data_IF_208390810104
#
_entry.id   IF_208390810104
#
_cell.length_a   1.000
_cell.length_b   1.000
_cell.length_c   1.000
_cell.angle_alpha   90.00
_cell.angle_beta   90.00
_cell.angle_gamma   90.00
#
_symmetry.space_group_name_H-M   'P 1'
#
loop_
_entity.id
_entity.type
_entity.pdbx_description
1 polymer ?
#
# COMPACT_ATOMS: atom_id res chain seq x y z
N UNK A 1 -1.66 -7.00 51.89
CA UNK A 1 -1.98 -8.24 50.79
C UNK A 1 -2.84 -7.44 49.37
N UNK A 2 -1.76 -7.46 48.69
CA UNK A 2 -1.96 -7.00 47.00
C UNK A 2 -1.53 -8.67 46.11
N UNK A 3 -2.60 -8.67 45.94
CA UNK A 3 -2.47 -10.26 45.24
C UNK A 3 -1.87 -9.84 43.60
N UNK A 4 -0.66 -9.78 43.29
CA UNK A 4 -0.35 -9.90 41.53
C UNK A 4 -0.61 -11.11 40.86
N UNK A 5 -2.24 -10.49 39.83
CA UNK A 5 -2.39 -12.03 38.97
C UNK A 5 -1.35 -11.27 37.80
N UNK A 6 -0.40 -12.22 37.69
CA UNK A 6 0.02 -12.67 36.06
C UNK A 6 -0.67 -13.14 34.97
N UNK A 7 -0.78 -12.58 34.79
CA UNK A 7 -1.24 -12.81 33.10
C UNK A 7 -0.06 -13.55 32.44
N UNK A 8 -0.44 -15.17 32.28
CA UNK A 8 0.45 -15.89 31.76
C UNK A 8 -0.08 -15.03 30.21
N UNK A 9 0.86 -14.77 28.69
CA UNK A 9 0.82 -14.83 27.91
C UNK A 9 1.05 -16.35 27.79
N UNK A 10 0.77 -17.32 27.54
CA UNK A 10 1.15 -18.28 26.58
C UNK A 10 1.35 -17.91 24.99
N UNK A 11 2.42 -17.67 24.46
CA UNK A 11 2.67 -17.38 23.01
C UNK A 11 2.65 -18.58 22.68
N UNK A 12 2.26 -19.10 22.11
CA UNK A 12 2.00 -20.22 21.04
C UNK A 12 2.86 -19.60 19.75
N UNK A 13 4.24 -20.45 19.92
CA UNK A 13 4.96 -19.99 19.15
C UNK A 13 5.21 -21.47 18.46
N UNK A 14 3.78 -21.37 17.31
CA UNK A 14 3.96 -22.27 16.36
C UNK A 14 5.18 -21.89 15.24
N UNK A 15 6.43 -23.19 15.73
CA UNK A 15 7.21 -23.13 14.97
C UNK A 15 6.77 -22.96 13.26
N UNK A 16 7.06 -22.32 12.66
CA UNK A 16 6.31 -22.46 10.87
C UNK A 16 6.89 -24.05 10.60
N UNK A 17 5.59 -24.76 9.96
CA UNK A 17 5.73 -26.05 8.93
C UNK A 17 7.00 -26.17 8.13
N UNK A 18 8.01 -26.66 8.19
CA UNK A 18 8.87 -26.57 7.48
C UNK A 18 8.43 -27.28 5.79
N UNK A 19 7.85 -26.61 4.99
CA UNK A 19 7.53 -27.37 3.67
C UNK A 19 9.20 -27.66 3.19
N UNK A 20 8.69 -28.77 2.06
CA UNK A 20 9.86 -29.33 1.11
C UNK A 20 10.79 -27.99 0.63
N UNK A 21 12.08 -28.07 0.42
CA UNK A 21 12.67 -27.17 0.00
C UNK A 21 12.43 -26.82 -1.89
N UNK A 22 11.85 -27.55 -2.37
CA UNK A 22 11.79 -27.34 -3.83
C UNK A 22 10.43 -26.94 -3.81
N UNK A 23 9.93 -25.35 -3.85
CA UNK A 23 8.96 -24.88 -5.01
C UNK A 23 9.34 -24.87 -6.25
N UNK A 24 8.97 -26.07 -7.19
CA UNK A 24 9.15 -25.72 -8.92
C UNK A 24 8.59 -24.60 -9.37
N UNK A 25 9.44 -23.53 -9.80
CA UNK A 25 8.89 -22.22 -10.72
C UNK A 25 7.67 -22.91 -11.71
N UNK A 26 6.51 -22.83 -11.82
CA UNK A 26 5.89 -23.04 -13.34
C UNK A 26 6.47 -22.50 -14.55
N UNK A 27 7.01 -21.58 -14.56
CA UNK A 27 8.10 -20.76 -15.94
C UNK A 27 9.03 -19.70 -14.47
N UNK A 28 10.11 -19.46 -15.43
CA UNK A 28 10.86 -18.23 -15.41
C UNK A 28 11.25 -17.57 -16.83
N UNK A 29 11.44 -16.11 -16.19
CA UNK A 29 11.65 -15.05 -17.35
C UNK A 29 12.97 -14.05 -16.84
N UNK A 30 13.95 -14.05 -17.49
CA UNK A 30 15.18 -13.85 -17.08
C UNK A 30 14.74 -12.14 -17.37
N UNK A 31 15.49 -11.30 -16.08
CA UNK A 31 15.33 -9.82 -16.43
C UNK A 31 16.18 -9.56 -16.99
N UNK A 32 16.57 -8.03 -17.85
CA UNK A 32 17.14 -7.47 -18.58
C UNK A 32 17.86 -6.70 -17.24
N UNK A 33 19.83 -7.55 -17.83
CA UNK A 33 20.38 -7.11 -16.04
C UNK A 33 20.42 -5.37 -16.74
N UNK A 34 19.72 -4.67 -15.97
CA UNK A 34 20.23 -3.05 -15.95
C UNK A 34 20.53 -3.07 -14.17
N UNK A 35 21.90 -2.82 -14.02
CA UNK A 35 22.76 -3.10 -13.02
C UNK A 35 22.51 -2.00 -12.24
N UNK A 36 21.11 -0.87 -12.37
CA UNK A 36 20.94 0.21 -11.79
C UNK A 36 19.88 -0.02 -10.91
N UNK A 37 18.82 -1.00 -11.30
CA UNK A 37 17.28 -1.13 -10.55
C UNK A 37 17.65 -2.30 -9.75
N UNK A 38 17.78 -1.91 -8.50
CA UNK A 38 17.84 -2.66 -6.93
C UNK A 38 16.59 -3.07 -6.86
N UNK A 39 15.64 -2.40 -7.07
CA UNK A 39 13.99 -2.17 -6.84
C UNK A 39 12.81 -1.80 -8.15
N UNK A 40 12.88 -2.70 -8.76
CA UNK A 40 12.12 -2.24 -10.04
C UNK A 40 10.80 -2.39 -10.12
N UNK A 41 9.80 -1.91 -10.69
CA UNK A 41 8.52 -2.03 -11.03
C UNK A 41 8.25 -3.27 -10.99
N UNK A 42 6.99 -3.72 -10.16
CA UNK A 42 6.19 -4.92 -9.95
C UNK A 42 7.58 -5.83 -9.88
N UNK A 43 6.47 -7.28 -9.62
CA UNK A 43 5.54 -7.66 -10.52
C UNK A 43 4.17 -6.95 -9.65
N UNK A 44 2.98 -7.12 -10.49
CA UNK A 44 1.52 -6.59 -10.17
C UNK A 44 0.62 -7.14 -11.00
N UNK A 45 -0.17 -8.16 -10.07
CA UNK A 45 -0.90 -8.74 -10.37
C UNK A 45 -2.46 -7.52 -11.01
N UNK A 46 -2.89 -8.16 -12.36
CA UNK A 46 -4.24 -7.40 -13.39
C UNK A 46 -4.61 -8.98 -14.26
N UNK A 47 -6.02 -9.39 -13.20
CA UNK A 47 -6.72 -10.04 -13.66
C UNK A 47 -5.68 -11.87 -13.81
N UNK A 48 -5.80 -12.09 -15.06
CA UNK A 48 -4.58 -13.41 -15.52
C UNK A 48 -3.12 -13.08 -16.12
N UNK A 49 -2.75 -11.70 -15.50
CA UNK A 49 -1.47 -11.05 -16.18
C UNK A 49 -0.87 -10.38 -15.26
N UNK A 50 0.52 -9.65 -15.45
CA UNK A 50 1.08 -9.41 -15.07
C UNK A 50 2.00 -8.28 -15.45
N UNK A 51 1.83 -7.25 -14.71
CA UNK A 51 2.91 -5.77 -14.51
C UNK A 51 4.32 -6.04 -14.20
N UNK A 52 4.97 -5.56 -14.84
CA UNK A 52 6.48 -5.50 -14.87
C UNK A 52 7.16 -4.51 -15.36
N UNK A 53 8.61 -4.24 -14.91
CA UNK A 53 8.76 -3.41 -15.65
C UNK A 53 10.19 -4.81 -16.79
N UNK A 54 10.16 -4.04 -18.15
CA UNK A 54 10.73 -4.65 -18.86
C UNK A 54 12.33 -4.26 -19.19
N UNK A 55 12.35 -3.10 -19.02
CA UNK A 55 13.53 -2.59 -19.47
C UNK A 55 13.94 -1.28 -18.47
N UNK A 56 14.81 -0.02 -18.50
CA UNK A 56 15.18 1.00 -17.44
C UNK A 56 14.07 2.45 -18.21
N UNK A 57 13.58 2.04 -19.55
CA UNK A 57 12.45 2.53 -19.44
C UNK A 57 11.13 2.12 -19.81
N UNK A 58 11.01 1.13 -19.87
CA UNK A 58 9.42 0.32 -20.55
C UNK A 58 8.81 -0.65 -19.51
N UNK A 59 7.56 -0.43 -18.96
CA UNK A 59 6.55 -1.16 -18.55
C UNK A 59 6.15 -2.02 -19.12
N UNK A 60 5.55 -3.46 -19.31
CA UNK A 60 5.04 -4.33 -19.68
C UNK A 60 3.99 -5.15 -19.25
N UNK A 61 3.07 -5.76 -20.05
CA UNK A 61 2.14 -6.70 -19.75
C UNK A 61 2.33 -7.98 -20.19
N UNK A 62 2.32 -8.77 -18.82
CA UNK A 62 2.96 -10.68 -19.06
C UNK A 62 1.77 -11.54 -19.15
N UNK A 63 1.69 -12.44 -19.76
CA UNK A 63 0.39 -13.59 -19.01
C UNK A 63 0.81 -14.08 -17.84
N UNK A 64 0.19 -14.93 -17.12
CA UNK A 64 0.45 -15.25 -15.64
C UNK A 64 0.83 -16.74 -16.43
N UNK A 65 0.17 -17.41 -17.22
CA UNK A 65 0.20 -18.58 -17.44
C UNK A 65 1.86 -18.97 -18.27
N UNK A 66 2.38 -18.53 -18.85
CA UNK A 66 3.60 -18.71 -19.58
C UNK A 66 4.54 -17.33 -19.15
N UNK A 67 4.49 -16.58 -18.77
CA UNK A 67 5.37 -15.31 -18.85
C UNK A 67 5.51 -14.41 -20.47
N UNK A 68 4.95 -15.22 -20.92
CA UNK A 68 4.78 -14.55 -22.01
C UNK A 68 4.22 -12.77 -22.21
N UNK A 69 5.19 -12.09 -22.83
CA UNK A 69 5.10 -10.58 -22.87
C UNK A 69 4.22 -10.85 -24.20
N UNK A 70 2.84 -9.61 -23.82
CA UNK A 70 1.71 -9.68 -24.19
C UNK A 70 2.04 -8.20 -25.18
N UNK A 71 2.78 -7.48 -24.30
CA UNK A 71 3.05 -6.04 -24.75
C UNK A 71 3.64 -5.19 -24.11
N UNK A 72 4.82 -3.82 -24.55
CA UNK A 72 5.32 -3.20 -24.10
C UNK A 72 4.94 -1.39 -24.02
N UNK A 73 5.28 -0.68 -22.74
CA UNK A 73 4.64 0.61 -23.11
C UNK A 73 6.10 1.42 -22.71
N UNK A 74 6.50 2.15 -23.90
CA UNK A 74 8.24 2.94 -23.16
C UNK A 74 7.64 4.37 -22.98
N UNK A 75 8.09 4.08 -21.05
CA UNK A 75 7.41 5.50 -20.75
C UNK A 75 8.72 7.07 -21.28
N UNK A 76 8.18 7.98 -20.81
CA UNK A 76 8.42 9.23 -20.88
C UNK A 76 9.60 8.90 -20.05
N UNK A 77 10.83 9.83 -20.20
CA UNK A 77 12.27 10.32 -19.49
C UNK A 77 11.89 10.62 -18.20
N UNK A 78 12.64 9.61 -16.96
CA UNK A 78 12.66 10.01 -15.91
C UNK A 78 11.65 9.29 -15.18
N UNK A 79 10.46 8.79 -15.76
CA UNK A 79 9.30 8.14 -15.16
C UNK A 79 10.01 6.86 -14.11
N UNK A 80 11.12 6.22 -14.52
CA UNK A 80 11.37 4.88 -13.44
C UNK A 80 12.31 5.10 -12.93
N UNK A 81 13.16 6.41 -12.74
CA UNK A 81 14.53 6.68 -11.85
C UNK A 81 14.31 6.74 -10.70
N UNK A 82 12.96 7.51 -10.69
CA UNK A 82 13.05 7.93 -8.97
C UNK A 82 11.66 7.14 -8.45
N UNK A 83 11.06 5.92 -8.97
CA UNK A 83 10.28 4.64 -8.51
C UNK A 83 10.99 3.94 -7.13
N UNK A 84 11.49 4.79 -6.26
CA UNK A 84 11.83 4.15 -4.76
C UNK A 84 10.51 4.20 -3.95
N UNK A 85 9.76 4.82 -4.29
CA UNK A 85 8.59 5.31 -3.97
C UNK A 85 7.37 4.63 -4.37
N UNK A 86 6.75 3.01 -3.97
CA UNK A 86 5.94 2.34 -4.80
C UNK A 86 4.48 3.21 -4.17
N UNK A 87 4.26 4.17 -4.09
CA UNK A 87 2.96 4.66 -3.50
C UNK A 87 2.19 5.48 -4.82
N UNK A 88 3.70 5.58 -5.81
CA UNK A 88 3.54 6.06 -7.25
C UNK A 88 2.67 4.76 -8.02
N UNK A 89 2.07 4.47 -7.60
CA UNK A 89 1.46 2.99 -8.81
C UNK A 89 0.04 3.09 -8.22
N UNK A 90 -1.01 2.83 -9.06
CA UNK A 90 -2.62 1.89 -8.66
C UNK A 90 -2.52 1.14 -9.38
N UNK A 91 -3.24 0.12 -9.62
CA UNK A 91 -3.60 -1.20 -10.61
C UNK A 91 -5.06 -1.24 -10.44
N UNK A 92 -5.86 -1.03 -11.22
CA UNK A 92 -6.91 -0.99 -11.32
C UNK A 92 -7.44 -1.91 -12.46
N UNK A 93 -8.98 -1.78 -12.56
CA UNK A 93 -9.81 -3.24 -13.56
C UNK A 93 -9.33 -2.44 -14.92
N UNK A 94 -9.41 -1.00 -14.70
CA UNK A 94 -9.28 -0.28 -16.03
C UNK A 94 -8.22 0.31 -16.76
N UNK A 95 -6.89 -0.31 -15.59
CA UNK A 95 -5.27 -0.32 -16.15
C UNK A 95 -4.18 0.01 -15.10
N UNK A 96 -3.16 0.30 -15.62
CA UNK A 96 -2.12 0.74 -14.79
C UNK A 96 -2.15 2.52 -14.56
N UNK A 97 -1.83 2.71 -13.71
CA UNK A 97 -2.13 4.52 -13.18
C UNK A 97 -0.78 4.55 -12.61
N UNK A 98 0.12 5.60 -13.20
CA UNK A 98 0.99 5.62 -12.49
C UNK A 98 1.52 7.76 -12.31
N UNK A 99 1.99 7.94 -10.94
CA UNK A 99 1.70 9.00 -10.30
C UNK A 99 3.57 9.62 -10.61
N UNK A 100 3.71 10.81 -11.16
CA UNK A 100 4.43 11.92 -11.53
C UNK A 100 4.21 13.35 -11.17
N UNK A 101 5.49 13.86 -11.04
CA UNK A 101 5.09 15.50 -10.42
C UNK A 101 4.49 16.35 -11.06
N UNK A 102 4.42 16.17 -12.32
CA UNK A 102 3.22 17.06 -12.93
C UNK A 102 2.40 16.26 -13.67
N UNK A 103 1.95 15.36 -13.62
CA UNK A 103 1.29 14.49 -14.31
C UNK A 103 1.02 12.96 -14.35
N UNK A 104 -0.19 12.35 -14.47
CA UNK A 104 -0.38 10.75 -14.25
C UNK A 104 -0.35 10.31 -15.88
N UNK A 105 0.51 9.27 -15.63
CA UNK A 105 -0.11 8.64 -16.93
C UNK A 105 -1.32 7.49 -16.77
N UNK A 106 -1.74 6.72 -17.42
CA UNK A 106 -3.24 5.55 -17.39
C UNK A 106 -2.43 4.74 -18.65
N UNK A 107 -2.43 3.53 -18.23
CA UNK A 107 -1.84 2.58 -19.48
C UNK A 107 -3.07 1.76 -19.46
N UNK A 108 -3.76 1.73 -20.82
CA UNK A 108 -4.74 0.45 -21.06
C UNK A 108 -4.07 -0.80 -20.90
N UNK A 109 -4.31 -1.74 -20.52
CA UNK A 109 -3.81 -3.16 -20.20
C UNK A 109 -4.23 -4.13 -21.53
N UNK A 110 -5.31 -3.66 -22.47
CA UNK A 110 -5.56 -4.70 -23.01
C UNK A 110 -4.90 -4.15 -24.52
N UNK A 111 -4.47 -2.77 -24.87
CA UNK A 111 -4.06 -2.05 -25.83
C UNK A 111 -2.59 -1.86 -25.66
N UNK A 112 -2.41 -1.46 -24.50
CA UNK A 112 -0.95 -1.36 -24.56
C UNK A 112 -0.62 0.28 -24.40
N UNK A 113 -1.63 1.18 -24.72
CA UNK A 113 -1.54 2.39 -24.78
C UNK A 113 -1.55 3.25 -23.59
N UNK A 114 -0.70 4.29 -23.93
CA UNK A 114 -0.79 5.38 -22.22
C UNK A 114 -1.48 7.16 -22.87
N UNK A 115 -1.98 7.26 -21.75
CA UNK A 115 -2.72 8.63 -22.20
C UNK A 115 -2.11 9.24 -20.92
N UNK A 116 -1.46 10.34 -20.54
CA UNK A 116 -1.68 11.58 -19.91
C UNK A 116 -2.57 12.19 -20.12
N UNK A 117 -2.37 13.00 -18.21
CA UNK A 117 -3.43 14.06 -17.67
C UNK A 117 -2.64 14.62 -16.58
N UNK A 118 -2.58 15.61 -17.43
CA UNK A 118 -1.62 17.30 -16.56
C UNK A 118 -2.35 17.12 -15.22
N UNK A 119 -1.62 17.65 -14.22
CA UNK A 119 -2.36 18.45 -13.01
C UNK A 119 -2.92 19.47 -13.15
N UNK A 120 -3.85 19.97 -12.25
CA UNK A 120 -4.37 21.35 -12.67
C UNK A 120 -3.37 22.14 -11.72
N UNK A 121 -2.31 21.89 -11.46
CA UNK A 121 -1.31 23.13 -10.83
C UNK A 121 -0.98 24.72 -11.20
N UNK A 122 -1.76 25.41 -10.43
CA UNK A 122 -1.15 26.25 -10.61
C UNK A 122 0.31 27.26 -10.41
N UNK A 123 0.79 28.30 -10.64
CA UNK A 123 2.78 28.76 -10.32
C UNK A 123 2.61 28.07 -8.75
N UNK A 124 3.61 27.50 -8.19
CA UNK A 124 4.89 26.98 -7.40
C UNK A 124 3.55 26.30 -6.79
N UNK A 125 2.84 25.57 -7.20
CA UNK A 125 2.01 24.00 -6.35
C UNK A 125 3.04 22.81 -6.85
N UNK A 126 2.62 22.18 -6.23
CA UNK A 126 3.64 20.65 -6.46
C UNK A 126 2.71 19.58 -5.49
N UNK A 127 2.77 18.92 -5.63
CA UNK A 127 2.54 17.36 -4.97
C UNK A 127 3.50 16.28 -5.06
N UNK A 128 3.07 15.42 -3.85
CA UNK A 128 4.09 14.12 -3.34
C UNK A 128 4.25 13.26 -4.06
N UNK A 129 3.73 13.26 -5.44
CA UNK A 129 3.00 11.71 -6.30
C UNK A 129 2.40 10.55 -5.58
N UNK A 130 1.71 11.17 -4.62
CA UNK A 130 0.90 10.34 -3.83
C UNK A 130 -0.91 10.31 -4.64
N UNK A 131 -1.54 9.65 -4.81
CA UNK A 131 -2.46 9.26 -5.10
C UNK A 131 -3.60 8.34 -5.35
N UNK A 132 -4.57 8.53 -5.39
CA UNK A 132 -5.99 7.15 -5.39
C UNK A 132 -6.39 6.97 -6.27
N UNK A 133 -7.45 5.91 -6.66
CA UNK A 133 -7.87 5.50 -7.85
C UNK A 133 -8.81 5.29 -7.39
N UNK A 134 -9.85 5.32 -7.62
CA UNK A 134 -11.52 5.04 -7.83
C UNK A 134 -11.93 4.22 -9.32
N UNK A 135 -12.28 3.71 -10.09
CA UNK A 135 -12.97 4.02 -11.30
C UNK A 135 -11.67 5.06 -12.00
N UNK A 136 -12.74 5.45 -12.89
CA UNK A 136 -12.03 6.44 -13.77
C UNK A 136 -11.56 7.96 -12.88
N UNK A 137 -11.69 8.08 -11.21
CA UNK A 137 -11.37 9.29 -10.57
C UNK A 137 -10.43 8.90 -9.79
N UNK A 138 -9.54 9.72 -10.06
CA UNK A 138 -8.38 10.50 -9.44
C UNK A 138 -8.37 11.14 -8.12
N UNK A 139 -7.77 10.98 -7.16
CA UNK A 139 -7.55 11.88 -6.15
C UNK A 139 -6.32 12.25 -5.68
N UNK A 140 -5.70 13.15 -5.90
CA UNK A 140 -4.22 13.80 -5.59
C UNK A 140 -4.26 15.15 -4.34
N UNK A 141 -3.39 15.33 -3.89
CA UNK A 141 -2.68 16.24 -2.74
C UNK A 141 -2.49 17.31 -3.66
N UNK A 142 -2.54 18.30 -3.41
CA UNK A 142 -1.83 19.65 -4.13
C UNK A 142 -1.62 20.37 -3.17
N UNK A 143 -0.14 20.82 -2.94
CA UNK A 143 0.64 22.06 -1.81
C UNK A 143 0.89 23.12 -2.49
N UNK A 144 0.93 24.17 -1.77
CA UNK A 144 1.51 25.18 -2.65
C UNK A 144 2.14 26.19 -0.49
N UNK A 145 2.48 27.06 -0.51
CA UNK A 145 3.10 27.60 0.52
C UNK A 145 2.33 28.50 1.55
N UNK A 146 0.97 28.01 1.43
CA UNK A 146 -0.02 28.55 1.99
C UNK A 146 -1.40 27.84 2.82
N UNK A 147 -1.58 26.65 1.19
CA UNK A 147 -2.38 25.64 1.64
C UNK A 147 -1.96 24.14 1.18
N UNK A 148 -2.66 23.54 1.95
CA UNK A 148 -2.74 22.34 1.15
C UNK A 148 -4.28 22.03 0.52
N UNK A 149 -4.51 21.17 -0.11
CA UNK A 149 -5.44 20.69 -1.11
C UNK A 149 -5.66 19.33 -0.88
N UNK A 150 -6.96 18.40 -1.48
CA UNK A 150 -7.39 17.69 -2.12
C UNK A 150 -8.15 17.78 -3.08
N UNK A 151 -7.62 17.65 -4.18
CA UNK A 151 -8.29 17.66 -6.09
C UNK A 151 -9.09 16.15 -6.13
N UNK A 152 -10.25 15.78 -6.61
CA UNK A 152 -10.56 15.07 -7.39
C UNK A 152 -10.51 15.32 -9.36
N UNK A 153 -10.05 14.24 -9.34
CA UNK A 153 -10.76 14.64 -11.56
C UNK A 153 -10.84 13.05 -12.12
N UNK A 154 -10.35 13.40 -13.61
CA UNK A 154 -10.00 12.18 -14.26
C UNK A 154 -9.91 12.64 -15.78
N UNK A 155 -9.45 11.43 -16.46
CA UNK A 155 -9.22 11.70 -18.02
C UNK A 155 -10.01 12.50 -18.64
N UNK A 156 -11.44 11.99 -18.57
CA UNK A 156 -12.77 12.43 -19.10
C UNK A 156 -13.90 13.92 -18.42
N UNK A 157 -12.93 13.82 -16.86
CA UNK A 157 -13.94 14.68 -15.67
C UNK A 157 -12.34 15.94 -15.08
N UNK A 158 -12.80 17.24 -15.62
CA UNK A 158 -12.42 18.61 -14.64
C UNK A 158 -12.02 18.42 -13.47
N UNK A 159 -10.88 18.70 -12.85
CA UNK A 159 -10.46 18.80 -11.67
C UNK A 159 -11.05 19.80 -10.83
N UNK A 160 -11.25 19.35 -9.62
CA UNK A 160 -12.61 19.94 -8.90
C UNK A 160 -11.78 19.70 -7.24
N UNK A 161 -11.62 21.11 -6.59
CA UNK A 161 -10.93 20.90 -5.25
C UNK A 161 -12.35 20.30 -4.51
N UNK A 162 -11.89 19.35 -3.85
CA UNK A 162 -12.53 18.14 -2.51
C UNK A 162 -12.39 19.45 -1.31
N UNK A 163 -11.62 19.67 -0.77
CA UNK A 163 -11.14 20.34 0.83
C UNK A 163 -9.54 21.35 0.46
N UNK A 164 -9.83 21.84 0.83
CA UNK A 164 -8.30 22.82 1.10
C UNK A 164 -8.21 23.57 2.63
N UNK A 165 -7.07 23.04 2.83
CA UNK A 165 -6.74 23.94 4.14
C UNK A 165 -5.88 24.82 4.11
N UNK A 166 -6.18 26.10 5.06
CA UNK A 166 -5.40 27.18 4.76
C UNK A 166 -4.28 27.03 5.82
N UNK A 167 -2.79 26.84 5.83
CA UNK A 167 -1.83 26.91 6.84
C UNK A 167 -1.60 28.33 7.62
N UNK A 168 -1.26 27.95 8.64
CA UNK A 168 -1.09 28.94 9.98
C UNK A 168 0.21 29.20 9.89
N UNK A 169 0.61 30.48 10.37
CA UNK A 169 2.04 30.98 9.75
C UNK A 169 3.12 29.69 10.83
N UNK A 170 3.82 29.06 10.22
CA UNK A 170 4.90 28.57 10.22
C UNK A 170 3.93 26.92 10.68
N UNK A 171 2.58 27.26 10.16
CA UNK A 171 2.29 25.61 9.77
C UNK A 171 2.48 24.79 8.96
N UNK A 172 2.60 23.79 8.77
CA UNK A 172 2.73 22.48 7.48
C UNK A 172 2.27 21.62 7.74
N UNK A 173 2.02 20.66 6.75
CA UNK A 173 0.84 20.14 6.46
C UNK A 173 0.57 18.97 5.32
N UNK A 174 0.72 18.01 5.68
CA UNK A 174 0.43 16.37 4.24
C UNK A 174 -0.30 15.58 4.68
N UNK A 175 -1.25 15.68 3.39
CA UNK A 175 -2.02 14.25 3.51
C UNK A 175 -1.14 12.97 2.53
N UNK A 176 -1.29 12.22 3.73
CA UNK A 176 -0.47 10.60 3.99
C UNK A 176 -1.18 9.71 3.25
N UNK A 177 -2.44 9.84 3.23
CA UNK A 177 -3.65 8.47 2.91
C UNK A 177 -4.71 9.11 2.75
N UNK A 178 -5.01 8.17 1.19
CA UNK A 178 -6.08 8.74 0.86
C UNK A 178 -7.27 7.35 0.20
N UNK A 179 -8.36 7.66 0.97
CA UNK A 179 -9.88 6.05 0.43
C UNK A 179 -10.53 6.80 -0.20
N UNK A 180 -10.64 6.46 -1.20
CA UNK A 180 -12.03 6.32 -1.61
C UNK A 180 -12.64 5.31 -2.60
N UNK A 181 -14.58 5.56 -2.39
CA UNK A 181 -15.38 4.48 -2.91
C UNK A 181 -16.70 5.15 -3.46
N UNK A 182 -17.04 5.19 -4.73
CA UNK A 182 -18.15 5.83 -5.06
C UNK A 182 -17.76 7.28 -4.79
N UNK A 183 -18.52 8.40 -4.17
CA UNK A 183 -18.81 9.43 -3.70
C UNK A 183 -18.02 9.65 -2.76
N UNK A 184 -17.71 8.86 -2.28
CA UNK A 184 -17.44 9.32 -0.48
C UNK A 184 -15.91 8.90 -0.11
N UNK A 185 -15.01 9.02 0.46
CA UNK A 185 -14.13 8.85 0.75
C UNK A 185 -13.29 9.63 1.88
N UNK A 186 -12.07 9.27 2.01
CA UNK A 186 -11.24 10.03 3.32
C UNK A 186 -9.73 10.00 2.98
N UNK A 187 -8.86 11.12 3.50
CA UNK A 187 -7.66 11.60 3.63
C UNK A 187 -7.34 11.32 5.39
N UNK A 188 -5.82 10.94 5.65
CA UNK A 188 -5.57 11.95 6.62
C UNK A 188 -4.54 13.02 6.46
N UNK A 189 -5.11 13.95 7.49
CA UNK A 189 -4.11 15.29 7.33
C UNK A 189 -3.38 15.40 8.16
N UNK A 190 -2.14 15.15 8.12
CA UNK A 190 -1.25 15.39 9.79
C UNK A 190 -1.01 16.70 8.90
N UNK A 191 -0.90 17.86 10.38
CA UNK A 191 -0.63 19.09 10.87
C UNK A 191 1.05 19.31 11.95
N UNK A 192 1.62 20.14 11.51
CA UNK A 192 2.35 20.18 12.85
C UNK A 192 3.08 21.77 12.50
N UNK A 193 3.63 22.80 13.32
CA UNK A 193 4.15 23.68 13.76
C UNK A 193 5.52 23.32 13.73
N UNK A 194 6.26 24.28 12.85
CA UNK A 194 8.16 24.42 12.60
C UNK A 194 8.36 23.96 13.89
N UNK A 195 9.78 23.74 14.66
CA UNK A 195 10.63 23.53 15.60
C UNK A 195 9.36 22.15 16.81
N UNK A 196 8.15 22.01 16.45
CA UNK A 196 7.56 20.82 17.23
C UNK A 196 8.16 19.49 17.18
N UNK A 197 7.77 18.73 17.57
CA UNK A 197 8.29 17.28 17.58
C UNK A 197 7.11 16.45 17.11
N UNK A 198 5.99 16.97 17.77
CA UNK A 198 4.27 16.67 18.09
C UNK A 198 3.56 17.47 16.86
N UNK A 199 2.81 16.67 16.47
CA UNK A 199 1.64 17.43 15.72
C UNK A 199 0.01 16.87 15.90
N UNK A 200 -1.18 17.63 14.68
CA UNK A 200 -2.16 16.75 14.95
C UNK A 200 -2.42 15.77 13.94
N UNK A 201 -2.87 15.05 13.64
CA UNK A 201 -3.58 14.52 12.72
C UNK A 201 -5.26 14.11 12.78
N UNK A 202 -5.09 14.51 11.70
CA UNK A 202 -7.21 14.96 11.57
C UNK A 202 -7.49 13.58 10.29
N UNK A 203 -8.87 13.63 10.43
CA UNK A 203 -9.54 12.69 9.43
C UNK A 203 -10.29 13.57 8.27
N UNK A 204 -9.72 13.92 7.59
CA UNK A 204 -10.58 14.80 6.04
C UNK A 204 -12.15 13.73 5.52
N UNK A 205 -13.14 13.93 5.60
CA UNK A 205 -13.81 12.89 4.84
C UNK A 205 -14.63 13.84 4.07
N UNK A 206 -15.12 13.21 2.86
CA UNK A 206 -16.27 14.06 2.10
C UNK A 206 -17.25 13.06 1.34
N UNK A 207 -18.20 13.70 0.75
CA UNK A 207 -19.05 12.91 0.51
C UNK A 207 -20.12 13.74 -0.54
N UNK A 208 -19.82 13.17 -1.57
CA UNK A 208 -19.57 14.42 -2.79
C UNK A 208 -18.94 15.55 -2.96
N UNK A 209 -19.40 16.54 -2.90
CA UNK A 209 -18.83 17.94 -2.87
C UNK A 209 -18.61 18.97 -1.76
N UNK A 210 -19.37 18.31 0.00
CA UNK A 210 -19.34 18.21 1.13
C UNK A 210 -17.85 17.77 1.59
N UNK A 211 -16.95 18.74 2.45
CA UNK A 211 -15.86 18.09 2.95
C UNK A 211 -16.00 18.48 4.33
N UNK A 212 -15.09 17.31 5.28
CA UNK A 212 -14.70 17.94 6.90
C UNK A 212 -13.97 17.50 7.54
N UNK A 213 -13.75 18.01 8.87
CA UNK A 213 -12.39 17.11 9.26
C UNK A 213 -12.74 17.04 10.89
N UNK A 214 -12.39 15.75 11.51
CA UNK A 214 -12.36 15.20 12.25
C UNK A 214 -11.38 15.17 13.11
N UNK A 215 -11.10 15.60 14.36
CA UNK A 215 -9.83 15.55 14.96
C UNK A 215 -9.25 13.90 15.73
N UNK A 216 -8.23 13.45 15.74
CA UNK A 216 -8.26 11.98 15.78
C UNK A 216 -7.38 12.06 16.76
N UNK A 217 -6.16 12.43 16.58
CA UNK A 217 -4.80 12.39 17.85
C UNK A 217 -3.84 13.37 17.91
N UNK A 218 -3.12 13.44 18.66
CA UNK A 218 -1.54 13.96 18.41
C UNK A 218 -0.93 12.87 17.09
N UNK A 219 -0.21 13.59 16.53
CA UNK A 219 0.65 12.75 15.51
C UNK A 219 1.80 12.65 16.04
N UNK A 220 2.53 11.50 16.25
CA UNK A 220 3.90 10.97 16.56
C UNK A 220 4.66 10.64 16.05
N UNK A 221 4.36 10.45 14.34
CA UNK A 221 4.88 9.47 13.35
C UNK A 221 5.08 9.53 11.87
N UNK A 222 5.49 9.52 10.75
CA UNK A 222 6.12 9.63 9.76
C UNK A 222 4.88 8.86 9.01
N UNK A 223 4.04 8.96 7.69
CA UNK A 223 2.97 8.31 6.88
C UNK A 223 2.08 7.67 7.73
N UNK A 224 0.92 8.31 7.76
CA UNK A 224 -0.26 7.53 8.58
C UNK A 224 -1.52 6.85 7.16
N UNK A 225 -0.81 5.67 6.82
CA UNK A 225 -1.62 4.90 5.89
C UNK A 225 -3.01 4.80 6.19
N UNK A 226 -3.96 4.52 5.21
CA UNK A 226 -5.48 4.19 5.35
C UNK A 226 -5.59 3.34 4.22
N UNK A 227 -6.44 2.56 5.09
CA UNK A 227 -7.70 1.07 4.45
C UNK A 227 -8.71 1.29 4.82
N UNK A 228 -9.68 0.67 3.63
CA UNK A 228 -11.10 1.12 3.93
C UNK A 228 -12.05 0.12 3.49
N UNK A 229 -13.31 -0.44 3.94
CA UNK A 229 -14.22 -1.10 3.30
C UNK A 229 -14.79 -0.30 3.10
N UNK A 230 -16.62 -0.77 3.06
CA UNK A 230 -17.63 -0.45 2.43
C UNK A 230 -18.45 0.53 3.79
N UNK A 231 -17.97 0.40 4.83
CA UNK A 231 -18.13 0.60 6.21
C UNK A 231 -17.97 1.75 6.81
N UNK A 232 -16.31 1.18 6.60
CA UNK A 232 -15.10 1.30 8.01
C UNK A 232 -14.04 1.75 7.16
N UNK A 233 -12.79 2.83 7.72
CA UNK A 233 -11.76 3.21 7.56
C UNK A 233 -10.98 2.49 8.74
N UNK A 234 -9.54 2.42 8.09
CA UNK A 234 -8.61 1.96 9.34
C UNK A 234 -7.54 2.96 9.03
N UNK A 235 -6.53 3.33 10.10
CA UNK A 235 -6.02 4.20 10.40
C UNK A 235 -4.46 3.85 11.56
N UNK A 236 -3.69 3.60 11.00
CA UNK A 236 -2.54 3.20 11.48
C UNK A 236 -1.47 4.36 12.16
N UNK A 237 -1.68 4.31 13.06
CA UNK A 237 -0.28 5.50 13.72
C UNK A 237 0.47 4.98 14.25
N UNK A 238 1.54 5.87 14.90
CA UNK A 238 3.21 5.17 15.88
C UNK A 238 2.68 3.64 16.47
N UNK A 239 1.72 3.62 16.97
CA UNK A 239 1.37 3.50 18.30
C UNK A 239 -0.07 1.92 18.72
N UNK A 240 -0.86 2.36 17.19
CA UNK A 240 -2.18 2.25 17.34
C UNK A 240 -2.84 2.20 16.07
N UNK A 241 -3.83 1.27 16.09
CA UNK A 241 -4.69 1.27 14.69
C UNK A 241 -6.11 1.49 15.32
N UNK A 242 -6.53 2.65 14.43
CA UNK A 242 -7.60 3.22 14.76
C UNK A 242 -9.12 2.96 13.73
N UNK A 243 -10.01 2.07 14.42
CA UNK A 243 -11.38 1.88 13.36
C UNK A 243 -12.38 2.85 13.62
N UNK A 244 -12.81 3.54 12.48
CA UNK A 244 -13.67 4.54 12.24
C UNK A 244 -15.16 4.19 11.47
N UNK A 245 -16.07 4.48 11.55
CA UNK A 245 -17.33 3.69 11.23
C UNK A 245 -17.54 5.46 10.11
N UNK A 246 -17.92 4.95 9.14
CA UNK A 246 -17.65 6.05 7.88
C UNK A 246 -19.48 5.91 8.02
N UNK A 247 -20.17 5.58 8.75
CA UNK A 247 -21.89 5.99 8.76
C UNK A 247 -22.21 6.64 9.73
N UNK A 248 -21.54 6.65 10.89
CA UNK A 248 -21.60 7.22 12.09
C UNK A 248 -20.58 8.17 12.21
N UNK A 249 -19.75 8.35 11.66
CA UNK A 249 -18.92 9.71 11.50
C UNK A 249 -17.98 9.64 13.03
N UNK A 250 -17.65 8.49 13.36
CA UNK A 250 -17.46 8.50 14.74
C UNK A 250 -16.32 7.43 15.01
N UNK A 251 -15.05 7.46 15.50
CA UNK A 251 -14.31 6.67 16.24
C UNK A 251 -14.94 5.02 17.09
N UNK A 252 -15.09 4.15 16.20
CA UNK A 252 -15.48 2.87 16.88
C UNK A 252 -14.35 2.10 17.66
N UNK A 253 -13.29 2.31 17.56
CA UNK A 253 -12.42 1.89 18.31
C UNK A 253 -11.10 2.32 18.32
N UNK A 254 -10.23 1.77 18.86
CA UNK A 254 -8.90 2.27 18.98
C UNK A 254 -7.85 1.09 20.25
N UNK A 255 -6.99 0.37 18.87
CA UNK A 255 -6.04 -0.55 19.41
C UNK A 255 -4.81 -0.42 19.56
N UNK A 256 -4.30 -0.41 20.65
CA UNK A 256 -2.40 -0.08 20.57
C UNK A 256 -1.88 -1.49 19.99
N UNK A 257 -0.69 -1.43 19.57
CA UNK A 257 0.05 -2.48 18.84
C UNK A 257 1.23 -2.62 19.32
N UNK A 258 1.45 -3.88 19.29
CA UNK A 258 2.52 -4.86 20.54
C UNK A 258 3.47 -4.29 19.93
N UNK A 259 3.76 -3.64 18.69
CA UNK A 259 5.26 -3.58 18.07
C UNK A 259 5.08 -1.98 17.60
N UNK A 260 6.57 -0.98 17.71
CA UNK A 260 6.43 -0.05 17.27
C UNK A 260 6.41 0.02 15.73
N UNK A 261 6.23 1.57 15.32
CA UNK A 261 6.20 1.85 13.61
C UNK A 261 7.56 1.82 13.55
N UNK A 262 7.64 1.31 11.73
CA UNK A 262 6.13 1.61 10.94
C UNK A 262 6.08 0.50 10.79
N UNK A 263 4.66 0.56 10.43
CA UNK A 263 3.90 -0.54 9.90
C UNK A 263 4.36 -0.58 8.38
N UNK A 264 4.91 -0.96 7.53
CA UNK A 264 5.06 -0.93 6.21
C UNK A 264 4.11 -1.61 5.20
N UNK A 265 3.67 -2.59 6.03
CA UNK A 265 2.66 -3.42 5.63
C UNK A 265 1.23 -3.70 6.40
N UNK A 266 0.06 -3.84 5.63
CA UNK A 266 -1.26 -3.99 5.95
C UNK A 266 -1.80 -4.79 4.94
N UNK A 267 -3.38 -5.01 5.24
CA UNK A 267 -4.35 -5.34 4.78
C UNK A 267 -5.28 -6.13 5.27
N UNK A 268 -6.71 -5.89 4.44
CA UNK A 268 -7.81 -6.32 5.11
C UNK A 268 -8.17 -7.71 4.38
N UNK A 269 -8.14 -8.10 4.91
CA UNK A 269 -8.39 -10.27 4.71
C UNK A 269 -10.29 -10.68 5.31
N UNK A 270 -10.76 -11.28 5.02
CA UNK A 270 -11.99 -11.99 5.43
C UNK A 270 -11.97 -12.12 6.73
N UNK A 271 -11.13 -12.58 7.28
CA UNK A 271 -11.12 -12.98 9.09
C UNK A 271 -10.40 -11.93 9.44
N UNK A 272 -9.93 -10.65 8.93
CA UNK A 272 -9.20 -9.36 9.79
C UNK A 272 -8.24 -8.64 9.25
N UNK A 273 -7.84 -7.50 10.02
CA UNK A 273 -6.62 -6.87 9.65
C UNK A 273 -5.74 -6.78 10.00
N UNK A 274 -4.80 -7.70 8.99
CA UNK A 274 -3.49 -7.94 9.35
C UNK A 274 -2.58 -6.74 9.39
N UNK A 275 -1.97 -6.33 10.22
CA UNK A 275 -0.64 -5.34 10.43
C UNK A 275 1.04 -5.74 10.61
N UNK A 276 1.78 -5.91 9.69
CA UNK A 276 2.93 -6.58 10.12
C UNK A 276 3.90 -5.29 10.01
N UNK A 277 5.31 -5.29 10.91
CA UNK A 277 6.11 -4.11 10.81
C UNK A 277 7.45 -4.88 10.28
N UNK A 278 8.70 -4.37 9.91
CA UNK A 278 9.59 -4.64 9.45
C UNK A 278 10.99 -5.46 10.10
N UNK A 279 10.63 -5.88 11.36
CA UNK A 279 11.20 -6.49 12.32
C UNK A 279 10.37 -8.52 12.48
N UNK A 280 9.04 -8.65 11.57
CA UNK A 280 8.44 -9.29 11.74
C UNK A 280 7.38 -9.60 12.18
N UNK A 281 7.39 -8.88 13.63
CA UNK A 281 6.23 -8.93 14.39
C UNK A 281 4.91 -8.43 13.36
N UNK A 282 3.73 -8.75 13.88
CA UNK A 282 2.45 -8.89 13.00
C UNK A 282 1.43 -9.19 13.57
N UNK A 283 0.35 -8.60 13.77
CA UNK A 283 -0.96 -8.98 14.35
C UNK A 283 -2.05 -9.07 13.30
N UNK A 284 -3.44 -9.54 13.60
CA UNK A 284 -4.43 -9.67 13.14
C UNK A 284 -5.59 -9.40 14.04
N UNK A 285 -6.07 -8.66 13.85
CA UNK A 285 -7.12 -7.26 14.58
C UNK A 285 -9.10 -7.74 14.09
N UNK A 286 -9.20 -8.16 15.02
CA UNK A 286 -10.51 -7.74 14.58
C UNK A 286 -11.24 -6.32 13.96
N UNK A 287 -11.79 -6.86 12.24
CA UNK A 287 -12.33 -5.30 12.08
C UNK A 287 -13.55 -4.23 12.69
N UNK A 288 -13.96 -4.85 13.53
CA UNK A 288 -15.15 -4.70 13.78
C UNK A 288 -15.32 -4.35 15.49
N UNK A 289 -14.11 -4.32 15.99
CA UNK A 289 -14.15 -3.85 17.62
C UNK A 289 -12.55 -3.69 17.68
N UNK A 290 -11.27 -3.92 16.95
CA UNK A 290 -10.14 -3.55 17.19
C UNK A 290 -9.44 -4.88 17.91
N UNK A 291 -10.23 -5.95 18.24
CA UNK A 291 -9.57 -7.17 19.33
C UNK A 291 -9.00 -8.30 19.08
N UNK A 292 -7.35 -8.08 19.47
CA UNK A 292 -6.15 -8.75 18.78
C UNK A 292 -6.96 -10.14 18.79
N UNK A 293 -6.66 -10.79 17.40
CA UNK A 293 -7.12 -11.97 17.38
C UNK A 293 -5.90 -13.07 17.15
N UNK A 294 -4.87 -12.77 16.63
CA UNK A 294 -3.89 -13.44 16.58
C UNK A 294 -2.37 -12.73 16.43
N UNK A 295 -1.15 -13.17 16.79
CA UNK A 295 -0.27 -12.67 16.94
C UNK A 295 0.91 -13.34 15.70
N UNK A 296 1.69 -12.97 15.34
CA UNK A 296 2.76 -13.36 13.98
C UNK A 296 4.15 -13.11 14.42
N UNK A 297 5.04 -13.87 14.46
CA UNK A 297 6.54 -13.72 14.28
C UNK A 297 6.80 -14.38 12.80
N UNK A 298 7.74 -13.41 12.20
CA UNK A 298 8.49 -13.85 11.08
C UNK A 298 9.95 -14.14 11.45
N UNK A 299 10.46 -14.79 11.22
CA UNK A 299 12.23 -15.14 10.94
C UNK A 299 13.31 -14.17 10.58
N UNK A 300 14.18 -13.16 11.40
CA UNK A 300 14.74 -12.27 10.76
C UNK A 300 14.37 -11.07 10.86
N UNK A 301 14.83 -9.99 10.12
CA UNK A 301 14.45 -8.28 9.63
C UNK A 301 14.05 -8.77 8.02
N UNK A 302 13.13 -8.09 7.13
CA UNK A 302 13.18 -7.89 6.31
C UNK A 302 12.49 -6.56 5.58
N UNK A 303 12.91 -5.87 4.62
CA UNK A 303 12.37 -5.48 4.48
C UNK A 303 10.80 -5.33 3.24
N UNK A 304 9.67 -4.66 3.88
CA UNK A 304 8.30 -5.01 3.41
C UNK A 304 7.77 -3.79 2.68
N UNK A 305 7.49 -3.89 0.99
CA UNK A 305 7.34 -3.35 0.68
C UNK A 305 5.27 -3.11 0.66
N UNK A 306 4.81 -4.24 0.54
CA UNK A 306 3.44 -4.52 1.24
C UNK A 306 3.26 -5.99 1.11
N UNK A 307 2.06 -5.97 1.48
CA UNK A 307 1.10 -6.89 2.24
C UNK A 307 0.33 -7.62 1.14
N UNK A 308 -0.01 -8.63 0.55
CA UNK A 308 -0.92 -9.05 -0.82
C UNK A 308 -1.91 -9.78 -0.57
N UNK A 309 -3.26 -9.36 -0.11
CA UNK A 309 -4.38 -10.41 -0.03
C UNK A 309 -4.70 -11.18 -1.21
N UNK A 310 -4.75 -12.80 -0.99
CA UNK A 310 -5.24 -13.56 -1.77
C UNK A 310 -5.69 -14.44 -1.62
N UNK A 311 -6.19 -15.90 -2.07
CA UNK A 311 -7.71 -16.53 -1.44
C UNK A 311 -7.47 -17.39 -0.69
N UNK A 312 -5.99 -17.29 0.05
CA UNK A 312 -5.83 -18.58 1.15
C UNK A 312 -5.11 -16.98 2.53
N UNK A 313 -5.24 -16.33 2.46
CA UNK A 313 -4.65 -15.25 3.23
C UNK A 313 -3.77 -14.00 2.74
N UNK A 314 -3.18 -13.60 3.38
CA UNK A 314 -1.95 -12.37 2.96
C UNK A 314 -0.57 -13.13 2.27
N UNK A 315 -0.13 -12.30 1.55
CA UNK A 315 1.38 -13.11 1.30
C UNK A 315 2.37 -12.16 1.28
N UNK A 316 3.40 -11.92 1.42
CA UNK A 316 4.38 -11.23 1.67
C UNK A 316 5.85 -11.62 1.45
N UNK A 317 6.51 -11.09 0.49
CA UNK A 317 8.15 -11.62 0.36
C UNK A 317 9.10 -11.26 1.74
N UNK A 318 9.64 -12.05 2.14
CA UNK A 318 10.64 -11.94 3.45
C UNK A 318 11.75 -12.83 3.40
N UNK A 319 12.83 -11.53 3.37
CA UNK A 319 14.20 -12.43 3.04
C UNK A 319 14.15 -13.40 1.87
N UNK A 320 14.38 -14.73 2.13
CA UNK A 320 14.42 -15.53 1.19
C UNK A 320 13.38 -16.87 0.54
N UNK A 321 12.20 -16.08 1.17
CA UNK A 321 10.77 -16.57 0.95
C UNK A 321 9.69 -16.14 0.63
N UNK A 322 9.04 -16.86 0.56
CA UNK A 322 7.37 -16.10 0.20
C UNK A 322 6.54 -16.71 1.70
N UNK A 323 5.73 -15.87 2.95
CA UNK A 323 5.16 -16.18 3.74
C UNK A 323 3.53 -16.21 3.57
N UNK A 324 3.04 -16.88 3.80
CA UNK A 324 0.94 -16.95 3.96
C UNK A 324 1.53 -16.26 5.54
N UNK A 325 -0.06 -15.39 5.62
CA UNK A 325 -0.07 -15.07 6.77
C UNK A 325 -1.74 -14.97 7.28
N UNK A 326 -2.66 -15.59 8.11
CA UNK A 326 -3.71 -15.36 8.24
C UNK A 326 -4.46 -16.12 9.47
N UNK A 327 -5.42 -16.64 9.27
CA UNK A 327 -6.11 -17.03 10.47
C UNK A 327 -5.64 -18.58 11.32
N UNK A 328 -5.31 -18.94 10.37
CA UNK A 328 -4.22 -19.84 10.47
C UNK A 328 -2.60 -20.20 10.68
N UNK A 329 -2.15 -19.01 11.41
CA UNK A 329 -1.27 -18.59 11.62
C UNK A 329 0.06 -18.15 10.60
N UNK A 330 1.41 -17.69 10.59
CA UNK A 330 2.58 -17.41 9.38
C UNK A 330 2.98 -19.26 8.98
N UNK A 331 2.81 -19.29 7.52
CA UNK A 331 3.70 -20.39 6.93
C UNK A 331 4.69 -19.69 6.21
N UNK A 332 5.57 -20.01 5.98
CA UNK A 332 6.60 -20.49 4.60
C UNK A 332 6.11 -21.42 3.52
N UNK A 333 5.52 -20.53 2.73
CA UNK A 333 5.29 -21.16 1.35
C UNK A 333 5.84 -21.80 0.40
N UNK A 334 7.11 -20.91 -0.09
CA UNK A 334 8.32 -20.95 -0.80
C UNK A 334 9.60 -20.48 -0.09
N UNK A 335 10.72 -21.18 -0.70
CA UNK A 335 11.94 -20.91 -0.46
C UNK A 335 12.91 -20.29 -1.74
N UNK A 336 13.53 -19.95 -1.29
CA UNK A 336 14.50 -19.50 -2.57
C UNK A 336 15.90 -19.46 -1.85
N UNK A 337 16.93 -19.37 -2.96
CA UNK A 337 18.56 -19.24 -2.73
C UNK A 337 18.51 -17.74 -2.55
N UNK A 338 18.53 -17.05 -3.57
CA UNK A 338 18.34 -15.62 -3.09
C UNK A 338 17.34 -14.87 -2.68
N UNK A 339 17.82 -13.45 -2.57
CA UNK A 339 16.98 -12.69 -2.11
C UNK A 339 15.83 -12.40 -2.95
N UNK A 340 15.06 -11.83 -2.62
CA UNK A 340 13.34 -12.25 -3.57
C UNK A 340 13.75 -10.55 -2.76
N UNK A 341 12.53 -9.53 -4.12
CA UNK A 341 11.89 -8.51 -3.91
C UNK A 341 11.22 -8.58 -3.09
N UNK A 342 10.80 -7.34 -2.30
CA UNK A 342 9.66 -7.08 -1.44
C UNK A 342 8.37 -7.13 -2.03
N UNK A 343 8.42 -6.54 -3.61
CA UNK A 343 7.21 -7.35 -4.27
C UNK A 343 6.46 -8.06 -4.77
N UNK A 344 5.44 -9.01 -4.53
CA UNK A 344 5.20 -9.65 -5.18
C UNK A 344 3.86 -9.18 -5.81
N UNK A 345 3.30 -10.43 -6.91
CA UNK A 345 1.98 -10.42 -7.45
C UNK A 345 1.33 -11.61 -6.81
N UNK A 346 -0.04 -11.69 -6.27
CA UNK A 346 -0.68 -12.90 -6.03
C UNK A 346 -2.02 -13.46 -7.03
N UNK A 347 -2.03 -14.57 -7.58
CA UNK A 347 -2.61 -14.80 -8.67
C UNK A 347 -3.47 -15.69 -8.19
N UNK A 348 -4.91 -16.17 -8.80
CA UNK A 348 -5.83 -17.16 -7.59
C UNK A 348 -4.85 -18.56 -8.12
N UNK A 349 -3.93 -19.29 -8.12
CA UNK A 349 -3.42 -20.26 -8.41
C UNK A 349 -2.03 -20.40 -8.81
N UNK A 350 -1.39 -18.96 -7.49
CA UNK A 350 0.24 -18.98 -7.14
C UNK A 350 0.79 -17.49 -6.90
N UNK A 351 1.74 -17.85 -6.99
CA UNK A 351 2.62 -16.44 -6.83
C UNK A 351 3.27 -16.00 -7.67
N UNK A 352 3.25 -14.41 -7.82
CA UNK A 352 4.80 -14.49 -9.30
C UNK A 352 5.74 -13.38 -8.12
N UNK A 353 6.93 -13.79 -8.21
CA UNK A 353 7.74 -12.87 -7.54
C UNK A 353 9.33 -12.29 -8.56
N UNK A 354 10.13 -11.42 -7.73
CA UNK A 354 11.30 -11.51 -8.57
C UNK A 354 12.70 -11.84 -7.59
N UNK A 355 13.96 -12.09 -8.01
CA UNK A 355 15.00 -11.85 -7.51
C UNK A 355 15.80 -10.55 -8.63
N UNK A 356 16.75 -10.76 -8.30
CA UNK A 356 18.09 -9.14 -9.33
C UNK A 356 17.66 -9.87 -10.65
N UNK A 357 17.58 -11.60 -11.16
CA UNK A 357 17.73 -12.00 -12.27
C UNK A 357 16.97 -12.42 -13.15
N UNK A 358 15.79 -12.78 -12.16
CA UNK A 358 14.87 -13.48 -12.92
C UNK A 358 13.59 -12.97 -12.22
N UNK A 359 12.51 -12.89 -13.04
CA UNK A 359 11.04 -13.02 -12.85
C UNK A 359 10.38 -14.62 -12.45
N UNK A 360 9.82 -15.24 -11.57
CA UNK A 360 9.17 -16.17 -11.50
C UNK A 360 7.70 -16.22 -11.23
N UNK A 361 7.58 -17.79 -11.85
CA UNK A 361 5.91 -17.90 -11.39
C UNK A 361 5.79 -19.01 -10.21
N UNK A 362 5.72 -19.48 -9.17
CA UNK A 362 5.53 -20.41 -8.19
C UNK A 362 4.04 -21.13 -8.05
N UNK A 363 4.02 -22.06 -7.56
CA UNK A 363 2.47 -22.61 -7.60
C UNK A 363 2.17 -22.28 -6.28
N UNK A 364 0.99 -22.95 -6.12
CA UNK A 364 0.03 -22.80 -5.05
C UNK A 364 0.51 -23.53 -4.00
#
# INVERSE_FOLDING_TARGET
>A
MMGMIAVLLVACQMNPVPFPDQSTSLWSVPLIPDSSIAVGFGPYAWNQAIWVQVDSQSVGLRRSSDGGLLWTYTLPPGWLHDTWILEDVAIRPEGLWMFHDSSILRIDPYSGLGQALAYPFQPNQWTTRMGYVEGEQVYIPIYDAQSVSLWRGGMDAPWNAIHSHILAPQEYALIDGIWARGNRGAATLRRWHAGMQSGALDLLQWLGDSSWTIPLAEDLGLGVPILGDTARIFIATAERVLGFDLTQQTLSWSSPLPFSWPIPGWCLLPEGLLCLNHEGEGVLLDPGTGALRQSYLLPGTAWIDRIRPGPLGAYVAWDRGIYQLGGFGARKSHARSTLLSPVLAVLGDGVVCRDEQFLYRLGP
#
